data_IF_148441488541
#
_entry.id   IF_148441488541
#
_cell.length_a   1.000
_cell.length_b   1.000
_cell.length_c   1.000
_cell.angle_alpha   90.00
_cell.angle_beta   90.00
_cell.angle_gamma   90.00
#
_symmetry.space_group_name_H-M   'P 1'
#
loop_
_entity.id
_entity.type
_entity.pdbx_description
1 polymer ?
#
# COMPACT_ATOMS: atom_id res chain seq x y z
N UNK A 1 -23.42 -31.42 -26.64
CA UNK A 1 -24.23 -30.86 -25.65
C UNK A 1 -23.12 -29.57 -24.87
N UNK A 2 -23.12 -28.61 -26.04
CA UNK A 2 -22.51 -27.53 -26.17
C UNK A 2 -22.45 -26.53 -25.03
N UNK A 3 -21.82 -26.31 -23.86
CA UNK A 3 -21.82 -25.18 -23.68
C UNK A 3 -21.40 -24.06 -24.45
N UNK A 4 -21.93 -22.81 -24.17
CA UNK A 4 -21.99 -21.53 -24.49
C UNK A 4 -21.75 -20.77 -23.75
N UNK A 5 -20.00 -20.43 -23.69
CA UNK A 5 -19.09 -19.52 -23.56
C UNK A 5 -20.22 -18.28 -22.63
N UNK A 6 -19.90 -18.15 -21.62
CA UNK A 6 -20.95 -16.66 -21.02
C UNK A 6 -19.94 -15.48 -21.46
N UNK A 7 -21.07 -14.59 -22.10
CA UNK A 7 -20.64 -13.55 -22.63
C UNK A 7 -19.61 -12.26 -21.97
N UNK A 8 -18.17 -12.23 -22.21
CA UNK A 8 -17.12 -11.32 -21.59
C UNK A 8 -18.14 -10.00 -21.31
N UNK A 9 -18.52 -9.46 -22.22
CA UNK A 9 -19.32 -8.20 -21.89
C UNK A 9 -19.77 -8.09 -21.00
N UNK A 10 -20.77 -9.05 -20.32
CA UNK A 10 -21.49 -9.33 -19.16
C UNK A 10 -20.71 -9.42 -17.82
N UNK A 11 -19.30 -9.80 -18.41
CA UNK A 11 -18.29 -10.16 -17.10
C UNK A 11 -17.58 -8.49 -16.41
N UNK A 12 -17.53 -7.59 -16.92
CA UNK A 12 -16.92 -6.41 -16.99
C UNK A 12 -18.08 -5.36 -16.99
N UNK A 13 -19.63 -5.94 -17.07
CA UNK A 13 -20.19 -4.65 -16.70
C UNK A 13 -20.83 -4.78 -15.30
N UNK A 14 -20.45 -6.68 -15.05
CA UNK A 14 -20.67 -6.79 -13.66
C UNK A 14 -19.71 -6.06 -12.73
N UNK A 15 -18.41 -5.79 -13.27
CA UNK A 15 -17.68 -5.23 -12.60
C UNK A 15 -17.76 -3.99 -12.64
N UNK A 16 -18.14 -2.94 -13.24
CA UNK A 16 -18.31 -1.94 -13.67
C UNK A 16 -19.42 -0.90 -12.47
N UNK A 17 -19.98 -1.96 -11.90
CA UNK A 17 -21.21 -1.80 -11.35
C UNK A 17 -21.52 -1.92 -10.21
N UNK A 18 -20.53 -2.28 -9.43
CA UNK A 18 -20.48 -2.35 -7.69
C UNK A 18 -19.05 -1.76 -7.23
N UNK A 19 -18.34 -0.86 -7.74
CA UNK A 19 -17.35 0.57 -6.98
C UNK A 19 -18.37 0.91 -6.41
N UNK A 20 -18.34 0.82 -5.13
CA UNK A 20 -19.21 1.88 -3.70
C UNK A 20 -18.60 3.24 -4.66
N UNK A 21 -19.34 4.14 -4.78
CA UNK A 21 -19.28 5.40 -5.02
C UNK A 21 -18.37 6.42 -3.66
N UNK A 22 -19.31 5.59 -2.58
CA UNK A 22 -18.26 6.06 -1.17
C UNK A 22 -18.63 4.65 -0.09
N UNK A 23 -17.57 5.03 0.77
CA UNK A 23 -17.66 4.31 2.20
C UNK A 23 -18.69 4.47 2.45
N UNK A 24 -19.03 2.86 3.34
CA UNK A 24 -20.17 3.24 4.57
C UNK A 24 -19.79 3.82 5.67
N UNK A 25 -20.85 4.70 5.96
CA UNK A 25 -20.82 5.57 7.67
C UNK A 25 -20.31 4.73 9.01
N UNK A 26 -20.23 2.88 8.58
CA UNK A 26 -20.09 2.29 9.42
C UNK A 26 -18.43 2.24 9.36
N UNK A 27 -18.37 2.05 8.46
CA UNK A 27 -16.83 2.48 8.07
C UNK A 27 -15.71 3.68 8.27
N UNK A 28 -16.72 3.96 7.99
CA UNK A 28 -16.16 5.78 8.34
C UNK A 28 -15.80 6.23 10.10
N UNK A 29 -17.00 5.55 10.44
CA UNK A 29 -17.40 5.34 12.21
C UNK A 29 -16.32 4.32 12.85
N UNK A 30 -16.00 3.44 12.02
CA UNK A 30 -15.13 2.20 12.51
C UNK A 30 -13.22 2.98 12.84
N UNK A 31 -13.43 4.13 11.08
CA UNK A 31 -11.42 4.28 11.31
C UNK A 31 -11.80 5.14 11.81
N UNK A 32 -12.66 6.39 12.60
CA UNK A 32 -12.19 7.85 12.77
C UNK A 32 -12.28 6.97 14.39
N UNK A 33 -12.64 5.87 15.00
CA UNK A 33 -12.79 5.62 16.34
C UNK A 33 -11.40 4.66 16.50
N UNK A 34 -10.99 3.82 15.73
CA UNK A 34 -9.91 3.29 15.41
C UNK A 34 -8.49 4.87 15.42
N UNK A 35 -8.51 5.39 14.49
CA UNK A 35 -7.53 6.82 14.63
C UNK A 35 -7.59 7.82 15.98
N UNK A 36 -8.41 7.22 16.92
CA UNK A 36 -8.40 8.05 18.22
C UNK A 36 -7.08 7.21 19.15
N UNK A 37 -6.53 5.71 18.57
CA UNK A 37 -5.76 4.73 18.80
C UNK A 37 -4.43 4.70 17.67
N UNK A 38 -4.50 4.99 16.59
CA UNK A 38 -3.68 4.65 15.78
C UNK A 38 -3.05 5.98 15.65
N UNK A 39 -1.95 5.85 14.68
CA UNK A 39 -0.63 7.06 14.26
C UNK A 39 -1.22 7.75 13.67
N UNK A 40 -0.55 8.87 14.13
CA UNK A 40 -0.54 10.20 13.36
C UNK A 40 -0.49 9.86 11.32
N UNK A 41 1.14 9.25 11.33
CA UNK A 41 1.44 8.90 10.17
C UNK A 41 1.51 7.49 10.69
N UNK A 42 1.25 6.19 9.62
CA UNK A 42 1.27 4.85 9.44
C UNK A 42 3.07 4.85 8.68
N UNK A 43 4.10 3.58 9.09
CA UNK A 43 5.30 4.13 8.19
C UNK A 43 5.29 2.66 7.73
N UNK A 44 5.91 2.48 6.36
CA UNK A 44 6.02 1.47 5.43
C UNK A 44 7.49 1.68 4.94
N UNK A 45 7.97 0.89 5.12
CA UNK A 45 9.35 0.58 4.44
C UNK A 45 9.26 0.80 2.97
N UNK A 46 10.15 1.44 2.39
CA UNK A 46 10.27 1.21 0.96
C UNK A 46 10.57 -0.69 0.33
N UNK A 47 11.58 -1.16 0.73
CA UNK A 47 11.41 -3.06 0.42
C UNK A 47 10.02 -3.77 0.66
N UNK A 48 9.06 -3.21 1.48
CA UNK A 48 7.97 -3.34 1.62
C UNK A 48 6.94 -3.26 -0.49
N UNK A 49 7.22 -2.08 -0.94
CA UNK A 49 7.51 -1.47 -2.70
C UNK A 49 7.81 -1.90 -3.23
N UNK A 50 9.16 -1.69 -3.06
CA UNK A 50 9.98 -2.25 -4.06
C UNK A 50 11.04 -2.75 -3.63
N UNK A 51 11.08 -3.59 -5.38
CA UNK A 51 12.29 -4.32 -5.16
C UNK A 51 13.72 -3.49 -4.93
N UNK A 52 14.88 -4.30 -4.42
CA UNK A 52 16.41 -3.72 -4.69
C UNK A 52 17.38 -3.95 -5.73
N UNK A 53 16.57 -4.31 -6.40
CA UNK A 53 16.99 -5.12 -7.44
C UNK A 53 15.85 -5.79 -8.36
N UNK A 54 15.89 -5.61 -9.95
CA UNK A 54 14.92 -6.13 -10.61
C UNK A 54 14.65 -7.45 -10.54
N UNK A 55 15.95 -8.64 -10.56
CA UNK A 55 15.79 -9.78 -10.24
C UNK A 55 15.49 -10.23 -8.94
N UNK A 56 15.29 -9.97 -7.58
CA UNK A 56 14.84 -10.14 -6.35
C UNK A 56 13.84 -10.51 -6.50
N UNK A 57 12.60 -11.27 -5.41
CA UNK A 57 11.74 -11.89 -5.04
C UNK A 57 10.33 -10.37 -5.49
N UNK A 58 9.51 -10.40 -5.59
CA UNK A 58 8.41 -9.97 -5.67
C UNK A 58 8.40 -9.06 -4.65
N UNK A 59 8.19 -8.08 -4.64
CA UNK A 59 7.64 -7.09 -3.15
C UNK A 59 7.10 -7.83 -2.90
N UNK A 60 6.86 -7.38 -1.46
CA UNK A 60 5.87 -7.56 -0.24
C UNK A 60 3.88 -6.99 -0.42
N UNK A 61 4.07 -6.05 -1.05
CA UNK A 61 2.79 -5.44 -1.45
C UNK A 61 2.28 -6.48 -2.87
N UNK A 62 3.82 -6.67 -3.83
CA UNK A 62 2.93 -7.50 -4.51
C UNK A 62 2.55 -8.86 -4.75
N UNK A 63 3.43 -9.65 -4.01
CA UNK A 63 2.67 -10.66 -2.93
C UNK A 63 1.30 -11.16 -2.75
N UNK A 64 1.65 -10.30 -1.95
CA UNK A 64 -0.09 -10.19 -1.05
C UNK A 64 -1.25 -9.64 -1.72
N UNK A 65 -1.06 -9.14 -2.95
CA UNK A 65 -2.14 -8.71 -4.30
C UNK A 65 -2.24 -9.66 -5.26
N UNK A 66 -1.23 -11.27 -5.32
CA UNK A 66 -1.24 -12.30 -6.09
C UNK A 66 -2.12 -13.49 -5.40
N UNK A 67 -2.55 -14.23 -6.07
CA UNK A 67 -3.08 -15.40 -5.08
C UNK A 67 -4.80 -15.52 -4.98
N UNK A 68 -5.65 -14.42 -6.00
CA UNK A 68 -7.25 -14.31 -6.18
C UNK A 68 -8.04 -13.29 -5.79
N UNK A 69 -8.98 -13.53 -5.23
CA UNK A 69 -10.01 -12.64 -5.21
C UNK A 69 -9.54 -11.81 -3.64
N UNK A 70 -8.66 -12.36 -2.94
CA UNK A 70 -8.33 -12.28 -1.42
C UNK A 70 -7.33 -10.95 -0.99
N UNK A 71 -6.21 -10.50 -2.45
CA UNK A 71 -5.39 -9.92 -2.11
C UNK A 71 -5.12 -8.57 -1.63
N UNK A 72 -6.38 -7.54 -1.96
CA UNK A 72 -6.53 -6.52 -1.36
C UNK A 72 -7.29 -6.41 -0.43
N UNK A 73 -7.73 -7.66 0.78
CA UNK A 73 -8.51 -7.87 1.99
C UNK A 73 -6.80 -7.89 2.82
N UNK A 74 -6.06 -8.70 2.17
CA UNK A 74 -5.03 -9.02 3.04
C UNK A 74 -3.82 -7.25 2.93
N UNK A 75 -3.63 -6.81 1.98
CA UNK A 75 -2.62 -5.51 1.77
C UNK A 75 -3.70 -4.11 2.84
N UNK A 76 -4.58 -4.14 2.61
CA UNK A 76 -6.06 -2.99 3.54
C UNK A 76 -5.67 -3.54 4.88
N UNK A 77 -5.60 -4.79 5.37
CA UNK A 77 -5.73 -5.44 6.62
C UNK A 77 -4.49 -4.97 7.55
N UNK A 78 -3.33 -5.14 6.79
CA UNK A 78 -1.87 -5.40 6.87
C UNK A 78 -0.88 -3.62 7.44
N UNK A 79 -1.51 -2.90 6.23
CA UNK A 79 -1.86 -1.67 6.29
C UNK A 79 -2.48 -0.91 7.74
N UNK A 80 -3.33 -1.21 7.86
CA UNK A 80 -4.50 -1.03 9.30
C UNK A 80 -3.49 -1.96 10.38
N UNK A 81 -3.36 -2.87 10.39
CA UNK A 81 -2.21 -3.14 11.59
C UNK A 81 -1.09 -2.35 11.84
N UNK A 82 -0.54 -1.88 10.94
CA UNK A 82 1.02 -0.90 10.70
C UNK A 82 0.37 0.38 11.48
N UNK A 83 -0.69 1.17 10.96
CA UNK A 83 -1.29 2.15 11.42
C UNK A 83 -1.62 2.11 12.74
N UNK A 84 -2.27 0.49 13.21
CA UNK A 84 -2.56 0.66 14.72
C UNK A 84 -1.60 0.53 15.70
N UNK A 85 -0.12 0.66 15.06
CA UNK A 85 0.82 0.03 15.75
C UNK A 85 1.08 1.31 16.41
N UNK A 86 1.05 1.38 17.58
CA UNK A 86 1.35 3.05 18.40
C UNK A 86 3.26 3.86 18.86
N UNK A 87 3.04 2.31 19.42
CA UNK A 87 4.86 2.11 19.69
C UNK A 87 6.28 2.27 18.68
N UNK A 88 7.25 2.12 18.38
CA UNK A 88 7.77 2.12 18.06
C UNK A 88 8.54 0.68 17.81
N UNK A 89 7.79 -0.21 18.60
CA UNK A 89 8.03 -1.92 18.60
C UNK A 89 6.39 -2.51 18.83
N UNK A 90 6.51 -3.51 17.51
CA UNK A 90 5.45 -4.04 17.91
C UNK A 90 3.99 -4.66 19.06
N UNK A 91 2.61 -4.08 19.38
CA UNK A 91 2.05 -4.01 20.35
C UNK A 91 1.40 -5.31 19.66
N UNK A 92 0.71 -6.11 20.68
CA UNK A 92 -0.49 -7.11 20.33
C UNK A 92 -2.10 -5.92 20.22
N UNK A 93 -2.58 -6.40 18.96
CA UNK A 93 -3.96 -6.33 18.44
C UNK A 93 -4.71 -6.80 19.29
N UNK A 94 -5.89 -6.24 19.70
CA UNK A 94 -6.71 -7.92 20.70
C UNK A 94 -8.23 -7.43 19.76
N UNK A 95 -8.61 -7.10 18.51
CA UNK A 95 -9.39 -6.40 17.70
C UNK A 95 -10.49 -7.47 17.24
N UNK A 96 -11.79 -7.93 17.09
CA UNK A 96 -12.35 -8.90 16.61
C UNK A 96 -11.94 -8.97 15.16
N UNK A 97 -12.69 -9.94 14.30
CA UNK A 97 -12.84 -10.40 12.57
C UNK A 97 -13.58 -9.46 12.25
N UNK A 98 -14.81 -8.95 13.11
CA UNK A 98 -16.00 -8.01 12.78
C UNK A 98 -15.40 -6.67 12.89
N UNK A 99 -14.92 -6.66 13.86
CA UNK A 99 -14.29 -4.86 13.59
C UNK A 99 -13.29 -4.76 12.56
N UNK A 100 -12.27 -5.41 12.31
CA UNK A 100 -11.58 -5.55 10.73
C UNK A 100 -12.10 -5.28 9.79
N UNK A 101 -13.47 -6.07 9.85
CA UNK A 101 -14.37 -6.39 8.50
C UNK A 101 -14.77 -4.91 8.37
N UNK A 102 -15.85 -4.37 9.75
CA UNK A 102 -16.50 -3.20 9.24
C UNK A 102 -15.26 -1.93 9.16
N UNK A 103 -14.47 -2.18 9.68
CA UNK A 103 -13.00 -1.13 9.42
C UNK A 103 -12.78 -1.21 7.73
N UNK A 104 -12.66 -2.20 7.02
CA UNK A 104 -12.43 -2.70 5.60
C UNK A 104 -13.37 -1.95 4.88
N UNK A 105 -14.73 -1.73 5.22
CA UNK A 105 -15.89 -1.67 4.83
C UNK A 105 -16.60 -3.51 3.78
N UNK A 106 -15.86 -4.37 4.56
CA UNK A 106 -16.58 -5.96 4.02
C UNK A 106 -18.11 -6.20 3.83
N UNK A 107 -18.39 -6.53 2.85
CA UNK A 107 -20.18 -7.32 3.29
C UNK A 107 -20.13 -8.19 3.81
N UNK A 108 -21.40 -8.43 5.12
CA UNK A 108 -21.49 -8.82 6.28
C UNK A 108 -20.48 -9.00 7.29
N UNK A 109 -20.07 -7.79 7.85
CA UNK A 109 -19.14 -7.75 8.92
C UNK A 109 -18.79 -9.13 9.62
N UNK A 110 -20.39 -9.63 10.50
CA UNK A 110 -20.36 -10.26 11.53
C UNK A 110 -20.42 -11.89 10.60
N UNK A 111 -20.16 -11.96 9.27
CA UNK A 111 -20.27 -13.70 8.83
C UNK A 111 -19.13 -13.53 7.47
N UNK A 112 -19.33 -12.99 6.63
CA UNK A 112 -18.63 -13.71 4.93
C UNK A 112 -17.16 -12.73 5.36
N UNK A 113 -17.64 -11.69 5.80
CA UNK A 113 -16.60 -10.18 5.76
C UNK A 113 -15.45 -10.76 6.98
N UNK A 114 -15.98 -11.04 8.21
CA UNK A 114 -15.29 -11.92 9.30
C UNK A 114 -14.49 -13.01 9.24
N UNK A 115 -15.38 -13.94 8.14
CA UNK A 115 -14.32 -15.01 7.24
C UNK A 115 -13.53 -14.61 6.19
N UNK A 116 -13.53 -13.67 5.19
CA UNK A 116 -12.31 -13.27 4.92
C UNK A 116 -11.41 -12.25 5.50
N UNK A 117 -11.77 -11.78 6.59
CA UNK A 117 -10.51 -11.52 7.46
C UNK A 117 -9.54 -12.10 8.31
N UNK A 118 -10.50 -13.57 8.13
CA UNK A 118 -9.20 -14.74 9.23
C UNK A 118 -8.67 -15.35 8.19
N UNK A 119 -9.43 -15.67 6.62
CA UNK A 119 -8.32 -15.99 5.15
C UNK A 119 -7.40 -14.99 5.04
N UNK A 120 -7.55 -13.66 5.29
CA UNK A 120 -6.17 -13.11 5.27
C UNK A 120 -5.47 -12.89 6.31
N UNK A 121 -5.53 -13.06 7.78
CA UNK A 121 -4.92 -13.39 8.78
C UNK A 121 -4.05 -14.65 8.70
N UNK A 122 -4.76 -15.42 8.46
CA UNK A 122 -4.32 -16.90 8.36
C UNK A 122 -2.66 -16.60 7.54
N UNK A 123 -3.35 -15.93 5.32
CA UNK A 123 -2.51 -15.68 4.72
C UNK A 123 -1.10 -15.02 5.06
N UNK A 124 -1.75 -13.77 5.65
CA UNK A 124 -0.27 -12.99 6.26
C UNK A 124 0.40 -13.88 7.56
N UNK A 125 0.13 -14.69 8.35
CA UNK A 125 0.67 -15.57 9.43
C UNK A 125 1.80 -16.52 8.66
N UNK A 126 1.08 -17.07 7.66
CA UNK A 126 1.70 -18.09 7.21
C UNK A 126 3.05 -17.59 6.16
N UNK A 127 3.27 -16.59 5.56
CA UNK A 127 4.19 -15.68 4.99
C UNK A 127 4.80 -14.50 5.60
N UNK A 128 4.51 -15.07 6.99
CA UNK A 128 5.53 -14.35 8.27
C UNK A 128 5.10 -12.52 8.04
N UNK A 129 4.69 -12.28 8.16
CA UNK A 129 3.72 -10.99 7.81
C UNK A 129 3.14 -10.54 9.72
N UNK A 130 2.71 -11.30 10.36
CA UNK A 130 1.83 -11.15 11.38
C UNK A 130 2.27 -12.65 12.60
N UNK A 131 1.99 -12.59 14.01
CA UNK A 131 1.68 -13.61 14.62
C UNK A 131 -0.04 -13.79 14.83
N UNK A 132 -0.01 -14.79 15.27
CA UNK A 132 -1.81 -14.85 15.54
C UNK A 132 -1.79 -15.92 16.82
N UNK A 133 -1.71 -15.27 18.06
CA UNK A 133 -2.38 -15.59 19.33
C UNK A 133 -3.60 -15.85 19.54
N UNK A 134 -4.11 -17.41 19.50
CA UNK A 134 -5.45 -17.45 20.38
C UNK A 134 -5.54 -17.15 21.62
N UNK A 135 -6.14 -16.45 22.08
CA UNK A 135 -6.66 -15.98 23.74
C UNK A 135 -8.14 -16.75 24.38
N UNK A 136 -7.79 -17.80 25.32
CA UNK A 136 -9.27 -18.05 25.49
C UNK A 136 -10.08 -17.32 26.34
N UNK A 137 -11.97 -17.36 25.52
CA UNK A 137 -12.44 -16.54 26.02
C UNK A 137 -12.17 -14.43 25.47
N UNK A 138 -11.13 -14.30 24.62
CA UNK A 138 -11.11 -12.98 24.47
C UNK A 138 -10.89 -13.42 22.35
N UNK A 139 -11.06 -12.10 21.47
CA UNK A 139 -10.71 -12.07 20.49
C UNK A 139 -8.63 -12.24 20.31
N UNK A 140 -8.49 -13.34 19.28
CA UNK A 140 -7.30 -13.45 19.23
C UNK A 140 -6.18 -12.28 19.16
N UNK A 141 -4.51 -12.36 19.79
CA UNK A 141 -4.07 -11.43 19.58
C UNK A 141 -3.18 -11.26 18.63
N UNK A 142 -3.12 -10.54 17.74
CA UNK A 142 -2.32 -10.10 16.26
C UNK A 142 -0.69 -9.50 16.61
N UNK A 143 -0.25 -10.01 16.51
CA UNK A 143 1.24 -9.22 16.30
C UNK A 143 2.21 -8.65 14.97
N UNK A 144 2.12 -7.66 14.56
CA UNK A 144 2.84 -7.10 13.59
C UNK A 144 4.60 -7.95 13.54
N UNK A 145 4.78 -8.08 12.30
CA UNK A 145 6.14 -8.66 12.51
C UNK A 145 6.80 -8.02 10.71
N UNK A 146 8.25 -7.66 11.21
CA UNK A 146 8.84 -7.02 9.90
C UNK A 146 8.22 -6.79 8.06
N UNK A 147 8.02 -6.22 7.61
CA UNK A 147 6.79 -6.17 6.64
C UNK A 147 7.77 -6.47 5.48
N UNK A 148 9.09 -6.74 5.70
CA UNK A 148 9.53 -7.30 4.64
C UNK A 148 9.11 -9.43 4.29
N UNK A 149 8.62 -9.57 5.28
CA UNK A 149 7.91 -10.84 5.44
C UNK A 149 9.57 -11.67 6.10
N UNK A 150 10.35 -10.87 6.40
CA UNK A 150 11.38 -12.00 7.41
C UNK A 150 10.91 -12.56 8.87
N UNK A 151 9.74 -12.53 9.70
CA UNK A 151 9.27 -12.95 10.30
C UNK A 151 10.18 -12.09 11.85
N UNK A 152 11.04 -11.18 11.66
CA UNK A 152 11.36 -10.92 12.53
C UNK A 152 10.54 -9.51 13.34
N UNK A 153 10.84 -9.04 14.56
CA UNK A 153 9.86 -8.38 15.36
C UNK A 153 9.93 -6.92 14.75
N UNK A 154 8.38 -6.83 14.35
CA UNK A 154 8.42 -5.19 14.07
C UNK A 154 9.21 -4.09 14.52
N UNK A 155 9.61 -3.18 13.89
CA UNK A 155 10.26 -2.37 14.63
C UNK A 155 10.15 -0.79 13.12
N UNK A 156 9.29 0.40 14.12
CA UNK A 156 8.86 1.22 13.18
C UNK A 156 10.13 1.88 12.79
N UNK A 157 9.83 1.82 11.16
CA UNK A 157 11.01 2.03 10.04
C UNK A 157 12.12 3.37 10.53
N UNK A 158 11.57 4.17 10.93
CA UNK A 158 12.02 6.02 11.68
C UNK A 158 13.17 5.23 12.87
N UNK A 159 12.26 4.23 14.12
CA UNK A 159 13.49 3.83 15.00
C UNK A 159 14.43 2.81 14.41
N UNK A 160 14.21 2.16 13.59
CA UNK A 160 15.41 1.39 13.07
C UNK A 160 16.26 1.62 12.31
N UNK A 161 15.85 2.49 11.40
CA UNK A 161 16.94 3.82 10.49
C UNK A 161 17.96 4.27 11.57
N UNK A 162 17.20 5.22 12.57
CA UNK A 162 17.95 5.42 13.72
C UNK A 162 18.87 5.15 14.50
N UNK A 163 18.22 3.55 14.85
CA UNK A 163 19.21 2.61 15.49
C UNK A 163 20.44 1.85 14.62
N UNK A 164 20.25 1.94 13.77
CA UNK A 164 21.26 1.90 12.36
C UNK A 164 22.27 2.70 11.73
N UNK A 165 21.90 4.25 11.55
CA UNK A 165 22.58 5.46 11.59
C UNK A 165 23.76 5.20 12.66
N UNK A 166 23.12 4.77 13.87
CA UNK A 166 24.69 4.85 14.88
C UNK A 166 25.64 3.91 14.61
N UNK A 167 25.36 2.53 14.04
CA UNK A 167 25.24 1.02 13.57
C UNK A 167 26.68 1.90 12.13
N UNK A 168 25.79 2.38 11.31
CA UNK A 168 26.41 2.14 9.90
C UNK A 168 25.50 3.24 9.14
N UNK A 169 26.61 4.11 7.96
CA UNK A 169 25.72 5.17 7.46
C UNK A 169 24.70 4.62 6.26
N UNK A 170 25.47 3.34 5.71
CA UNK A 170 24.48 2.23 4.78
C UNK A 170 22.78 1.84 5.64
N UNK A 171 23.26 1.49 7.10
CA UNK A 171 22.02 0.74 7.47
C UNK A 171 20.80 1.58 7.83
N UNK A 172 21.17 3.43 7.47
CA UNK A 172 19.62 3.77 7.51
C UNK A 172 19.23 4.09 6.30
N UNK A 173 19.35 3.65 4.77
CA UNK A 173 18.98 3.41 3.75
C UNK A 173 18.40 2.18 3.73
N UNK A 174 18.60 0.66 4.54
CA UNK A 174 18.00 -0.03 4.54
C UNK A 174 16.38 -0.01 5.09
N UNK A 175 16.24 1.10 5.99
CA UNK A 175 14.97 1.38 6.28
C UNK A 175 14.18 2.92 5.40
N UNK A 176 14.72 3.26 4.64
CA UNK A 176 14.01 4.23 3.74
C UNK A 176 12.43 3.56 4.21
N UNK A 177 11.73 5.10 3.89
CA UNK A 177 10.34 4.77 4.59
C UNK A 177 9.51 5.87 3.87
N UNK A 178 7.70 5.53 3.64
CA UNK A 178 6.76 6.09 3.74
C UNK A 178 5.86 6.15 4.96
N UNK A 179 5.34 7.66 4.73
CA UNK A 179 4.19 7.70 5.57
C UNK A 179 3.02 7.79 5.02
N UNK A 180 2.12 7.21 5.69
CA UNK A 180 0.70 7.21 4.94
C UNK A 180 -0.37 7.67 6.38
N UNK A 181 -1.17 9.18 6.04
CA UNK A 181 -1.45 9.78 6.96
C UNK A 181 -3.21 9.25 7.71
N UNK A 182 -2.84 9.40 8.91
CA UNK A 182 -4.50 8.74 9.24
C UNK A 182 -5.29 9.00 8.22
N UNK A 183 -5.22 10.85 8.11
CA UNK A 183 -6.78 11.00 6.87
C UNK A 183 -7.19 9.57 6.07
N UNK A 184 -5.74 9.13 5.38
CA UNK A 184 -6.14 8.11 4.59
C UNK A 184 -7.40 7.30 4.59
N UNK A 185 -7.50 6.36 6.28
CA UNK A 185 -8.44 5.79 6.54
C UNK A 185 -9.52 6.57 6.81
N UNK A 186 -9.04 7.67 7.99
CA UNK A 186 -10.44 8.33 8.32
C UNK A 186 -11.55 8.94 7.04
N UNK A 187 -10.72 9.57 5.98
CA UNK A 187 -11.58 10.01 5.07
C UNK A 187 -11.93 8.82 4.12
N UNK A 188 -11.99 7.53 4.05
CA UNK A 188 -12.08 6.57 3.69
C UNK A 188 -11.56 6.16 2.61
N UNK A 189 -10.24 6.48 2.00
CA UNK A 189 -9.63 6.25 1.15
C UNK A 189 -9.29 4.64 0.63
N UNK A 190 -8.42 4.41 1.79
CA UNK A 190 -8.83 2.67 2.03
C UNK A 190 -9.72 2.03 1.88
N UNK A 191 -11.04 2.11 2.08
CA UNK A 191 -12.41 1.81 2.42
C UNK A 191 -12.47 1.49 0.36
N UNK A 192 -12.29 2.76 -0.33
CA UNK A 192 -12.53 3.16 -1.72
C UNK A 192 -11.70 2.22 -2.61
N UNK A 193 -10.40 2.77 -2.58
CA UNK A 193 -9.41 1.53 -3.45
C UNK A 193 -9.38 0.41 -3.55
N UNK A 194 -9.13 -0.15 -4.96
CA UNK A 194 -8.99 -1.21 -4.84
C UNK A 194 -7.59 -1.59 -4.60
N UNK A 195 -7.07 -3.08 -4.77
CA UNK A 195 -5.79 -3.70 -5.01
C UNK A 195 -4.84 -3.18 -5.48
N UNK A 196 -5.61 -2.86 -6.93
CA UNK A 196 -4.47 -2.11 -7.88
C UNK A 196 -4.79 -0.32 -7.63
N UNK A 197 -5.59 0.16 -7.13
CA UNK A 197 -5.31 1.50 -6.34
C UNK A 197 -4.52 1.65 -5.58
N UNK A 198 -4.99 0.79 -4.26
CA UNK A 198 -3.90 0.93 -3.18
C UNK A 198 -2.33 0.89 -3.04
N UNK A 199 -2.14 -0.26 -4.71
CA UNK A 199 -0.61 -0.66 -4.57
C UNK A 199 -0.35 0.36 -5.44
N UNK A 200 -1.20 1.43 -6.55
CA UNK A 200 -0.35 2.77 -6.99
C UNK A 200 0.32 3.68 -6.18
N UNK A 201 -0.91 4.00 -4.89
CA UNK A 201 -1.08 4.83 -4.06
C UNK A 201 0.43 4.86 -3.11
N UNK A 202 0.91 3.79 -3.09
CA UNK A 202 1.81 3.34 -2.16
C UNK A 202 2.73 3.56 -3.39
N UNK A 203 2.97 3.24 -4.32
CA UNK A 203 3.94 3.58 -5.33
C UNK A 203 4.53 4.88 -5.73
N UNK A 204 3.19 5.77 -5.12
CA UNK A 204 3.69 7.28 -5.88
C UNK A 204 3.80 8.04 -4.46
N UNK A 205 3.54 7.56 -3.18
CA UNK A 205 3.99 7.85 -2.11
C UNK A 205 5.49 7.34 -2.32
N UNK A 206 6.42 6.15 -2.73
CA UNK A 206 7.51 5.90 -2.58
C UNK A 206 8.18 6.75 -3.61
N UNK A 207 7.78 7.25 -4.68
CA UNK A 207 8.46 7.77 -6.17
C UNK A 207 9.09 9.04 -5.71
N UNK A 208 7.42 9.78 -4.72
CA UNK A 208 7.48 11.46 -4.55
C UNK A 208 8.63 11.46 -3.11
N UNK A 209 9.17 10.72 -2.69
CA UNK A 209 10.13 10.58 -1.37
C UNK A 209 9.60 12.31 -0.52
N UNK A 210 10.68 11.86 0.34
CA UNK A 210 10.39 13.43 1.23
C UNK A 210 10.35 14.64 0.55
N UNK A 211 11.02 14.61 -0.32
CA UNK A 211 10.64 16.17 -0.74
C UNK A 211 9.24 16.37 -1.14
N UNK A 212 8.91 17.30 -0.74
CA UNK A 212 7.80 18.48 -0.97
C UNK A 212 7.57 18.99 -2.19
N UNK A 213 8.33 18.34 -3.29
CA UNK A 213 8.54 18.56 -5.03
C UNK A 213 6.96 18.73 -5.36
N UNK A 214 6.32 19.91 -6.42
CA UNK A 214 5.24 19.55 -6.89
C UNK A 214 5.62 19.32 -8.18
N UNK A 215 6.70 18.41 -8.32
CA UNK A 215 7.47 18.00 -9.73
C UNK A 215 6.87 16.77 -10.09
N UNK A 216 6.23 16.64 -11.16
CA UNK A 216 5.66 15.83 -12.13
C UNK A 216 5.94 14.60 -12.00
N UNK A 217 5.49 13.24 -11.65
CA UNK A 217 6.36 11.99 -11.68
C UNK A 217 6.21 11.40 -12.53
N UNK A 218 6.94 10.75 -13.32
CA UNK A 218 6.92 10.15 -14.74
C UNK A 218 7.06 8.96 -13.96
N UNK A 219 6.24 7.60 -14.58
CA UNK A 219 5.87 6.34 -14.19
C UNK A 219 6.27 5.85 -15.59
N UNK A 220 7.26 5.11 -15.66
CA UNK A 220 7.26 4.27 -16.96
C UNK A 220 6.74 2.75 -16.91
N UNK A 221 5.97 2.20 -17.97
CA UNK A 221 5.96 0.84 -17.84
C UNK A 221 6.96 0.05 -17.78
N UNK A 222 7.97 0.36 -17.46
CA UNK A 222 9.28 -0.44 -18.07
C UNK A 222 9.28 -0.68 -16.34
N UNK A 223 9.52 0.40 -15.86
CA UNK A 223 9.69 0.86 -14.07
C UNK A 223 9.05 0.16 -13.14
N UNK A 224 7.84 0.14 -13.86
CA UNK A 224 6.29 -0.54 -12.82
C UNK A 224 6.77 -1.78 -13.01
N UNK A 225 7.23 -2.84 -14.01
CA UNK A 225 7.49 -3.97 -13.88
C UNK A 225 9.01 -4.52 -12.93
N UNK A 226 9.71 -3.31 -13.66
CA UNK A 226 11.23 -3.86 -12.65
C UNK A 226 11.18 -3.62 -11.24
N UNK A 227 10.45 -2.29 -11.12
CA UNK A 227 11.06 -2.09 -9.52
C UNK A 227 9.84 -2.42 -9.22
N UNK A 228 8.97 -2.61 -9.51
CA UNK A 228 7.50 -2.85 -8.28
C UNK A 228 6.89 -4.06 -8.90
N UNK A 229 6.98 -5.24 -9.37
CA UNK A 229 6.37 -6.19 -10.26
C UNK A 229 5.17 -5.95 -10.71
N UNK A 230 4.51 -5.06 -10.98
CA UNK A 230 3.38 -4.62 -11.24
C UNK A 230 2.61 -5.07 -12.95
N UNK A 231 1.69 -5.35 -13.37
CA UNK A 231 1.37 -5.87 -14.53
C UNK A 231 0.79 -3.93 -14.57
N UNK A 232 1.05 -4.50 -16.23
CA UNK A 232 0.50 -2.83 -17.27
C UNK A 232 -1.13 -2.84 -16.65
N UNK A 233 -2.11 -3.89 -16.27
CA UNK A 233 -3.10 -3.52 -16.08
C UNK A 233 -3.72 -2.84 -14.93
N UNK A 234 -2.93 -3.48 -13.98
CA UNK A 234 -2.66 -3.06 -12.21
C UNK A 234 -2.26 -1.78 -12.38
N UNK A 235 -1.74 -0.80 -13.04
CA UNK A 235 -1.17 -0.03 -13.31
C UNK A 235 -2.21 1.17 -13.76
N UNK A 236 -2.32 0.68 -14.65
CA UNK A 236 -3.60 1.61 -15.45
C UNK A 236 -4.97 1.69 -14.92
N UNK A 237 -5.41 0.59 -14.04
CA UNK A 237 -6.25 0.37 -13.18
C UNK A 237 -6.72 1.03 -12.15
N UNK A 238 -5.40 0.95 -11.27
CA UNK A 238 -4.96 2.15 -9.97
C UNK A 238 -4.46 3.36 -10.30
N UNK A 239 -3.83 4.16 -11.24
CA UNK A 239 -4.14 5.26 -11.53
C UNK A 239 -5.52 6.05 -12.13
N UNK A 240 -6.40 5.31 -12.50
CA UNK A 240 -7.38 6.02 -12.55
C UNK A 240 -8.10 5.81 -11.55
N UNK A 241 -8.38 5.16 -10.84
CA UNK A 241 -8.71 5.00 -9.37
C UNK A 241 -8.67 6.06 -8.93
N UNK A 242 -6.55 6.15 -8.57
CA UNK A 242 -6.58 7.68 -7.91
C UNK A 242 -7.43 8.72 -8.46
N UNK A 243 -7.30 9.14 -9.38
CA UNK A 243 -7.68 9.79 -10.28
C UNK A 243 -9.40 10.35 -9.91
N UNK A 244 -10.28 9.23 -9.83
CA UNK A 244 -11.65 9.46 -9.85
C UNK A 244 -11.55 9.67 -8.32
N UNK A 245 -10.69 9.19 -7.80
CA UNK A 245 -10.88 9.39 -6.07
C UNK A 245 -10.25 10.79 -5.97
N UNK A 246 -10.03 11.32 -6.27
CA UNK A 246 -9.23 12.98 -6.50
C UNK A 246 -7.84 13.14 -5.67
N UNK A 247 -7.26 12.02 -5.70
CA UNK A 247 -6.15 11.56 -5.02
C UNK A 247 -4.75 12.51 -5.81
N UNK A 248 -4.42 11.89 -7.03
CA UNK A 248 -4.13 12.42 -8.30
C UNK A 248 -4.27 13.12 -9.22
N UNK A 249 -3.59 13.75 -10.08
CA UNK A 249 -4.16 14.23 -11.43
C UNK A 249 -3.27 14.02 -12.42
N UNK A 250 -3.40 13.34 -13.59
CA UNK A 250 -2.89 12.81 -14.70
C UNK A 250 -3.00 14.24 -15.63
N UNK A 251 -1.86 13.88 -16.30
CA UNK A 251 -1.47 15.06 -18.06
C UNK A 251 -1.05 13.95 -18.70
N UNK A 252 -1.45 13.31 -19.51
CA UNK A 252 -1.15 13.21 -21.24
C UNK A 252 -0.18 14.00 -21.55
N UNK A 253 0.96 13.57 -21.64
CA UNK A 253 2.37 14.21 -22.33
C UNK A 253 2.53 13.77 -23.76
N UNK A 254 2.89 14.28 -24.71
CA UNK A 254 3.97 14.09 -26.32
C UNK A 254 4.97 13.52 -25.61
N UNK A 255 5.76 12.19 -25.93
CA UNK A 255 6.94 12.41 -25.12
C UNK A 255 7.69 12.75 -26.04
N UNK A 256 8.96 13.94 -25.79
CA UNK A 256 9.82 14.82 -26.69
C UNK A 256 11.32 13.67 -26.31
N UNK A 257 11.78 13.57 -27.37
CA UNK A 257 12.97 13.13 -26.87
C UNK A 257 13.97 13.64 -26.25
N UNK A 258 14.08 14.71 -25.99
CA UNK A 258 14.59 15.33 -24.87
C UNK A 258 13.93 15.51 -23.31
N UNK A 259 12.61 14.73 -23.27
CA UNK A 259 12.14 14.66 -22.19
C UNK A 259 12.75 12.88 -21.67
N UNK A 260 13.79 12.59 -22.16
CA UNK A 260 14.60 10.81 -21.49
C UNK A 260 16.13 11.90 -21.34
N UNK A 261 16.43 12.83 -21.59
CA UNK A 261 17.93 13.42 -21.36
C UNK A 261 17.27 13.96 -20.19
N UNK A 262 17.67 13.34 -18.64
CA UNK A 262 17.59 13.57 -17.49
C UNK A 262 18.33 15.11 -17.18
N UNK A 263 18.19 15.96 -16.51
CA UNK A 263 18.74 17.21 -16.14
C UNK A 263 20.01 17.15 -16.34
N UNK A 264 20.98 17.19 -17.21
CA UNK A 264 22.11 17.27 -16.95
C UNK A 264 22.15 19.52 -16.67
N UNK A 265 22.55 19.32 -15.55
CA UNK A 265 23.10 20.38 -14.70
C UNK A 265 23.28 21.61 -16.10
N UNK A 266 22.67 22.76 -15.89
CA UNK A 266 23.02 24.31 -16.82
C UNK A 266 24.00 24.75 -16.35
N UNK A 267 25.41 23.85 -16.47
CA UNK A 267 26.53 24.96 -16.46
C UNK A 267 26.33 26.47 -17.58
N UNK A 268 25.56 27.74 -16.96
CA UNK A 268 26.06 28.58 -17.37
C UNK A 268 27.53 28.89 -17.82
N UNK A 269 27.82 28.88 -18.92
CA UNK A 269 28.98 29.74 -19.33
C UNK A 269 28.79 31.03 -19.66
N UNK A 270 29.35 31.97 -18.12
CA UNK A 270 29.11 33.32 -18.27
C UNK A 270 30.26 33.83 -19.26
N UNK A 271 30.13 33.72 -20.32
CA UNK A 271 31.09 34.31 -21.77
C UNK A 271 31.24 36.23 -21.03
N UNK A 272 32.54 35.93 -20.04
CA UNK A 272 32.67 37.89 -19.83
C UNK A 272 33.40 38.22 -21.48
N UNK A 273 33.09 39.21 -21.66
CA UNK A 273 33.46 39.83 -22.83
C UNK A 273 34.08 41.16 -22.38
N UNK A 274 35.48 41.22 -22.17
CA UNK A 274 36.45 42.52 -22.10
C UNK A 274 37.58 42.45 -23.27
N UNK A 275 37.62 43.40 -23.83
CA UNK A 275 39.27 43.55 -24.13
C UNK A 275 39.12 43.55 -25.93
#
# INVERSE_FOLDING_TARGET
MGITAGDPVQAEKIVAAYWPTAPSNNALKAAESAGRYGRRRAQLRYSFVERATPDDLAPPMTRMLRGGRGGHVRLKLYLSYLWMQREDAAQGLTFTARAWATLLDLPDPSKAGARRINDAQNWLAEHRFITVEAQPGRPNQVVVLNETGSGDPYIAPGAAAKKEAAASELGAVTHRYVQIPQAFWTNGHLTLLSGAGLAMFLVLLCQRGPANDESALWFSPKEAKNRYDLSEDTRGKGLRELADAGLVTTKRRAINPTDFEGSTCATSTTSSSTG
#
